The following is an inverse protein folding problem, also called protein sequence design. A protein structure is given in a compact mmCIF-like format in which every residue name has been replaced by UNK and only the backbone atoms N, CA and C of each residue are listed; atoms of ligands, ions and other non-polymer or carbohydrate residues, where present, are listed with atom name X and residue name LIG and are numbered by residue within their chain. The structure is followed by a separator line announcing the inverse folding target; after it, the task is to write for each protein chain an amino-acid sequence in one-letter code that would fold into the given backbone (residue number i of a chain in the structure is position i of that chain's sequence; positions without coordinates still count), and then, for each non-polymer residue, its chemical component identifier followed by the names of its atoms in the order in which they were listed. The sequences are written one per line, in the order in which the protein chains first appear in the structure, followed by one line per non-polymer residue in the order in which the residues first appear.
data_IF_541279680125
#
_entry.id   IF_541279680125
#
_cell.length_a   1.000
_cell.length_b   1.000
_cell.length_c   1.000
_cell.angle_alpha   90.00
_cell.angle_beta   90.00
_cell.angle_gamma   90.00
#
_symmetry.space_group_name_H-M   'P 1'
#
loop_
_entity.id
_entity.type
_entity.pdbx_description
1 polymer ?
#
# COMPACT_ATOMS: atom_id res chain seq x y z
N UNK A 1 73.74 34.55 -28.87
CA UNK A 1 73.12 32.87 -29.25
C UNK A 1 71.47 33.34 -29.15
N UNK A 2 70.70 33.29 -29.80
CA UNK A 2 69.37 31.69 -30.57
C UNK A 2 68.91 31.27 -29.30
N UNK A 3 67.87 30.98 -28.70
CA UNK A 3 66.39 31.64 -29.92
C UNK A 3 65.56 31.95 -29.06
N UNK A 4 64.08 32.62 -29.33
CA UNK A 4 62.98 32.13 -29.04
C UNK A 4 62.41 31.25 -27.92
N UNK A 5 61.38 31.33 -27.42
CA UNK A 5 59.53 31.90 -27.63
C UNK A 5 59.12 32.02 -25.90
N UNK A 6 57.57 32.26 -26.08
CA UNK A 6 57.09 33.56 -27.12
C UNK A 6 56.41 34.35 -25.98
N UNK A 7 55.23 35.94 -27.11
CA UNK A 7 55.02 36.60 -25.84
C UNK A 7 52.91 35.91 -25.81
N UNK A 8 52.79 36.28 -24.41
CA UNK A 8 51.12 36.22 -24.75
C UNK A 8 50.03 36.99 -24.53
N UNK A 9 49.60 37.93 -25.95
CA UNK A 9 48.75 38.80 -25.51
C UNK A 9 47.33 38.97 -25.02
N UNK A 10 47.07 39.53 -23.95
CA UNK A 10 46.10 39.40 -23.22
C UNK A 10 44.94 40.50 -24.14
N UNK A 11 43.88 40.42 -24.71
CA UNK A 11 43.05 41.70 -25.46
C UNK A 11 41.72 41.23 -24.67
N UNK A 12 41.07 42.24 -24.22
CA UNK A 12 39.43 42.11 -23.36
C UNK A 12 39.00 42.26 -25.15
N UNK A 13 37.63 41.19 -24.77
CA UNK A 13 37.13 41.33 -26.01
C UNK A 13 35.58 41.14 -25.18
N UNK A 14 34.78 42.40 -25.06
CA UNK A 14 33.23 42.46 -25.00
C UNK A 14 32.35 41.71 -25.60
N UNK A 15 31.95 40.34 -25.10
CA UNK A 15 31.16 39.83 -25.27
C UNK A 15 29.36 40.46 -25.33
N UNK A 16 29.13 41.06 -26.48
CA UNK A 16 27.47 41.31 -26.24
C UNK A 16 26.67 40.48 -25.87
N UNK A 17 25.78 40.56 -24.69
CA UNK A 17 24.41 39.92 -24.69
C UNK A 17 23.74 39.51 -26.28
N UNK A 18 24.05 38.55 -26.48
CA UNK A 18 22.61 37.97 -27.41
C UNK A 18 21.53 37.59 -26.78
N UNK A 19 20.51 38.19 -27.21
CA UNK A 19 18.97 37.22 -26.78
C UNK A 19 19.20 36.27 -27.44
N UNK A 20 19.60 34.77 -27.04
CA UNK A 20 19.50 33.76 -27.50
C UNK A 20 18.06 33.21 -26.86
N UNK A 21 17.26 33.42 -27.53
CA UNK A 21 15.81 32.80 -27.88
C UNK A 21 16.07 31.40 -28.09
N UNK A 22 16.16 30.07 -26.76
CA UNK A 22 15.88 28.72 -26.87
C UNK A 22 14.49 29.07 -27.41
N UNK A 23 14.74 28.70 -28.94
CA UNK A 23 13.68 28.13 -29.52
C UNK A 23 13.79 26.51 -29.11
N UNK A 24 12.78 25.78 -27.75
CA UNK A 24 12.61 25.09 -27.58
C UNK A 24 11.98 24.23 -28.60
N UNK A 25 12.61 23.68 -29.70
CA UNK A 25 12.26 22.68 -30.87
C UNK A 25 11.68 21.57 -29.33
N UNK A 26 10.62 21.67 -28.95
CA UNK A 26 10.05 20.33 -28.77
C UNK A 26 9.76 19.28 -30.01
N UNK A 27 10.32 18.36 -29.98
CA UNK A 27 9.79 17.60 -31.24
C UNK A 27 8.51 17.23 -31.76
N UNK A 28 7.58 18.22 -32.05
CA UNK A 28 6.21 17.27 -32.47
C UNK A 28 5.94 16.22 -33.06
N UNK A 29 5.53 15.03 -32.30
CA UNK A 29 5.40 13.44 -33.20
C UNK A 29 4.76 13.91 -34.55
N UNK A 30 5.01 13.36 -35.62
CA UNK A 30 4.50 13.37 -36.77
C UNK A 30 3.29 12.24 -36.65
N UNK A 31 2.78 11.90 -35.23
CA UNK A 31 1.27 11.42 -35.42
C UNK A 31 0.06 12.35 -34.82
N UNK A 32 -0.88 12.12 -35.47
CA UNK A 32 -1.76 13.20 -36.15
C UNK A 32 -3.29 12.41 -35.46
N UNK A 33 -3.97 13.07 -34.40
CA UNK A 33 -5.10 12.72 -33.80
C UNK A 33 -6.63 12.37 -35.18
N UNK A 34 -7.01 11.61 -35.18
CA UNK A 34 -8.18 11.37 -36.51
C UNK A 34 -9.22 11.27 -35.45
N UNK A 35 -10.19 10.69 -34.47
CA UNK A 35 -11.25 10.59 -33.56
C UNK A 35 -10.84 10.04 -32.28
N UNK A 36 -11.78 10.69 -31.16
CA UNK A 36 -12.73 11.55 -31.59
C UNK A 36 -12.52 13.11 -31.53
N UNK A 37 -13.61 13.50 -31.88
CA UNK A 37 -12.86 15.14 -32.73
C UNK A 37 -12.84 16.06 -31.33
N UNK A 38 -12.45 16.90 -31.16
CA UNK A 38 -11.92 17.84 -29.92
C UNK A 38 -14.03 18.36 -29.62
N UNK A 39 -13.90 18.24 -28.37
CA UNK A 39 -14.67 18.81 -27.51
C UNK A 39 -16.12 17.47 -27.92
N UNK A 40 -15.56 16.34 -28.23
CA UNK A 40 -16.96 15.40 -28.54
C UNK A 40 -17.14 14.66 -26.90
N UNK A 41 -18.40 14.82 -27.24
CA UNK A 41 -18.94 13.96 -26.03
C UNK A 41 -18.94 12.61 -25.99
N UNK A 42 -19.20 12.06 -24.95
CA UNK A 42 -19.13 10.61 -24.36
C UNK A 42 -20.26 10.50 -23.26
N UNK A 43 -21.01 9.66 -22.88
CA UNK A 43 -22.04 9.38 -22.14
C UNK A 43 -21.92 8.69 -22.24
N UNK A 44 -21.36 7.54 -20.55
CA UNK A 44 -21.08 5.97 -20.31
C UNK A 44 -22.67 5.38 -20.00
N UNK A 45 -23.82 6.67 -19.71
CA UNK A 45 -25.46 6.03 -19.71
C UNK A 45 -25.73 5.80 -20.84
N UNK A 46 -25.29 6.25 -21.89
CA UNK A 46 -26.18 5.96 -23.13
C UNK A 46 -25.80 4.66 -23.71
N UNK A 47 -27.08 4.08 -23.52
CA UNK A 47 -27.19 1.90 -23.86
C UNK A 47 -27.29 1.62 -25.07
N UNK A 48 -26.83 2.71 -25.95
CA UNK A 48 -26.99 2.43 -27.38
C UNK A 48 -25.53 2.38 -28.08
N UNK A 49 -24.77 2.78 -26.96
CA UNK A 49 -22.75 2.93 -27.69
C UNK A 49 -22.22 1.54 -26.13
N UNK A 50 -21.88 0.88 -26.93
CA UNK A 50 -20.85 -0.38 -26.33
C UNK A 50 -19.41 -0.05 -26.28
N UNK A 51 -18.61 1.11 -27.24
CA UNK A 51 -17.35 1.11 -27.73
C UNK A 51 -17.14 2.39 -28.08
N UNK A 52 -16.17 2.72 -27.47
CA UNK A 52 -16.02 4.31 -28.34
C UNK A 52 -14.32 4.23 -28.63
N UNK A 53 -14.13 4.52 -30.05
CA UNK A 53 -12.90 4.79 -30.91
C UNK A 53 -12.19 5.70 -30.63
N UNK A 54 -11.13 5.03 -30.14
CA UNK A 54 -10.04 6.62 -30.50
C UNK A 54 -8.86 6.55 -31.72
N UNK A 55 -8.75 7.21 -32.83
CA UNK A 55 -7.81 6.58 -33.57
C UNK A 55 -6.59 8.12 -34.29
N UNK A 56 -5.76 7.20 -34.88
CA UNK A 56 -4.76 8.10 -35.26
C UNK A 56 -4.04 8.04 -36.61
N UNK A 57 -3.53 8.92 -37.47
CA UNK A 57 -3.41 8.82 -39.15
C UNK A 57 -2.26 7.71 -39.37
N UNK A 58 -1.23 6.63 -38.46
CA UNK A 58 -0.36 5.97 -38.72
C UNK A 58 -0.14 4.93 -37.72
N UNK A 59 0.19 3.95 -38.08
CA UNK A 59 0.31 2.45 -37.60
C UNK A 59 1.78 3.05 -36.48
N UNK A 60 1.99 2.29 -35.45
CA UNK A 60 2.99 2.60 -34.62
C UNK A 60 3.84 1.02 -34.43
N UNK A 61 4.90 0.92 -34.70
CA UNK A 61 6.16 -0.14 -35.03
C UNK A 61 5.21 -0.83 -33.45
N UNK A 62 6.55 -0.11 -32.60
CA UNK A 62 6.12 -0.34 -30.93
C UNK A 62 4.75 -0.65 -30.41
N UNK A 63 3.82 -0.12 -31.26
CA UNK A 63 2.68 0.01 -30.33
C UNK A 63 2.62 1.31 -29.95
N UNK A 64 1.10 1.92 -29.62
CA UNK A 64 0.57 2.66 -28.74
C UNK A 64 0.25 2.96 -27.77
N UNK A 65 0.50 3.81 -27.14
CA UNK A 65 -0.36 3.71 -25.66
C UNK A 65 -0.97 5.20 -25.71
N UNK A 66 -2.05 5.30 -25.40
CA UNK A 66 -3.36 5.95 -25.62
C UNK A 66 -3.20 6.96 -24.08
N UNK A 67 -2.84 8.32 -23.82
CA UNK A 67 -2.84 9.11 -22.42
C UNK A 67 -3.98 9.75 -22.39
N UNK A 68 -4.56 9.79 -21.20
CA UNK A 68 -6.01 10.34 -20.81
C UNK A 68 -5.60 10.88 -19.58
N UNK A 69 -5.77 12.49 -19.14
CA UNK A 69 -5.95 12.82 -18.17
C UNK A 69 -6.96 13.96 -18.06
N UNK A 70 -6.84 14.81 -16.32
CA UNK A 70 -7.77 15.76 -16.00
C UNK A 70 -7.35 16.96 -16.77
N UNK A 71 -5.97 17.10 -16.93
CA UNK A 71 -4.82 18.22 -16.74
C UNK A 71 -4.53 17.76 -18.42
N UNK A 72 -4.05 19.17 -19.02
CA UNK A 72 -3.79 19.28 -20.30
C UNK A 72 -2.09 19.20 -20.09
N UNK A 73 -1.36 19.32 -18.74
CA UNK A 73 0.04 19.02 -18.83
C UNK A 73 0.23 17.17 -18.43
N UNK A 74 -0.66 16.49 -18.34
CA UNK A 74 -0.73 15.03 -17.76
C UNK A 74 0.35 15.04 -16.93
N UNK A 75 -0.32 15.49 -15.56
CA UNK A 75 0.51 15.47 -14.16
C UNK A 75 0.51 13.85 -13.58
N UNK A 76 -0.76 13.40 -14.04
CA UNK A 76 -1.09 12.01 -13.03
C UNK A 76 -2.11 10.93 -13.97
N UNK A 77 -1.53 10.89 -15.36
CA UNK A 77 -2.17 10.17 -16.39
C UNK A 77 -2.58 8.45 -16.46
N UNK A 78 -3.51 8.88 -16.63
CA UNK A 78 -3.54 6.58 -17.21
C UNK A 78 -3.54 6.89 -18.64
N UNK A 79 -2.56 5.40 -18.91
CA UNK A 79 -2.08 4.65 -19.59
C UNK A 79 -2.19 4.16 -20.00
N UNK A 80 -3.02 3.21 -21.90
CA UNK A 80 -3.52 2.47 -22.14
C UNK A 80 -3.02 1.72 -23.14
N UNK A 81 -2.77 0.35 -23.44
CA UNK A 81 -2.18 -0.33 -24.55
C UNK A 81 -3.16 0.05 -25.78
N UNK A 82 -2.91 0.66 -26.43
CA UNK A 82 -3.37 1.01 -28.20
C UNK A 82 -3.16 0.04 -28.72
N UNK A 83 -2.26 -1.03 -28.89
CA UNK A 83 -1.46 -2.18 -29.91
C UNK A 83 -1.17 -1.23 -31.04
N UNK A 84 -0.98 -2.12 -32.20
CA UNK A 84 -0.19 -1.43 -32.73
C UNK A 84 -1.02 -0.71 -34.34
N UNK A 85 -2.35 -1.05 -34.32
CA UNK A 85 -3.25 -0.74 -35.12
C UNK A 85 -2.96 1.27 -35.18
N UNK A 86 -4.03 1.53 -36.29
CA UNK A 86 -3.64 3.18 -36.17
C UNK A 86 -5.57 3.64 -35.55
N UNK A 87 -6.25 2.61 -34.24
CA UNK A 87 -7.15 2.69 -33.70
C UNK A 87 -7.30 1.85 -32.30
N UNK A 88 -7.92 2.18 -31.26
CA UNK A 88 -8.47 1.31 -30.20
C UNK A 88 -9.48 1.59 -29.31
N UNK A 89 -10.57 0.50 -29.94
CA UNK A 89 -11.76 0.70 -28.80
C UNK A 89 -11.73 0.18 -27.53
N UNK A 90 -12.71 1.12 -27.39
CA UNK A 90 -12.54 1.55 -25.25
C UNK A 90 -13.79 1.29 -25.03
N UNK A 91 -14.25 0.09 -24.94
CA UNK A 91 -15.48 -0.42 -24.29
C UNK A 91 -16.12 0.46 -22.98
N UNK A 92 -17.27 0.64 -23.04
CA UNK A 92 -17.96 1.50 -22.14
C UNK A 92 -17.39 1.27 -20.90
N UNK A 93 -17.99 0.01 -20.66
CA UNK A 93 -16.76 -0.62 -19.20
C UNK A 93 -15.72 0.07 -18.91
N UNK A 94 -14.71 -0.38 -19.53
CA UNK A 94 -13.64 -0.04 -19.01
C UNK A 94 -13.19 1.17 -19.10
N UNK A 95 -13.75 2.46 -20.16
CA UNK A 95 -14.14 3.93 -20.18
C UNK A 95 -14.36 4.18 -18.46
N UNK A 96 -14.89 3.84 -17.79
CA UNK A 96 -15.63 3.59 -16.59
C UNK A 96 -14.17 3.75 -15.64
N UNK A 97 -13.69 2.50 -15.81
CA UNK A 97 -12.73 2.43 -15.05
C UNK A 97 -11.55 3.17 -14.99
N UNK A 98 -11.25 3.73 -16.02
CA UNK A 98 -9.88 4.38 -16.45
C UNK A 98 -10.51 6.08 -16.06
N UNK A 99 -11.83 6.25 -16.22
CA UNK A 99 -12.50 7.56 -15.48
C UNK A 99 -12.66 7.18 -14.16
N UNK A 100 -12.86 6.39 -13.92
CA UNK A 100 -12.38 6.35 -11.79
C UNK A 100 -11.15 6.36 -11.56
N UNK A 101 -9.88 6.21 -12.17
CA UNK A 101 -8.64 6.15 -11.96
C UNK A 101 -8.31 7.54 -12.03
N UNK A 102 -8.77 8.31 -12.72
CA UNK A 102 -8.62 10.32 -13.00
C UNK A 102 -9.28 10.80 -11.83
N UNK A 103 -10.00 9.93 -11.12
CA UNK A 103 -10.83 10.77 -10.09
C UNK A 103 -12.25 11.31 -10.20
N UNK A 104 -12.86 10.79 -11.58
CA UNK A 104 -14.01 11.44 -11.42
C UNK A 104 -14.83 10.12 -10.85
N UNK A 105 -15.87 11.14 -10.15
CA UNK A 105 -17.03 10.57 -9.68
C UNK A 105 -18.06 9.57 -10.31
N UNK A 106 -18.75 8.47 -10.20
CA UNK A 106 -19.86 8.19 -10.79
C UNK A 106 -20.61 9.33 -11.19
N UNK A 107 -21.46 8.95 -12.22
CA UNK A 107 -21.81 10.02 -12.95
C UNK A 107 -22.24 11.74 -13.02
N UNK A 108 -20.57 11.85 -12.72
CA UNK A 108 -20.20 13.03 -13.07
C UNK A 108 -19.54 13.07 -14.31
N UNK A 109 -20.09 14.69 -14.76
CA UNK A 109 -19.21 15.20 -16.11
C UNK A 109 -18.07 15.94 -15.72
N UNK A 110 -16.83 15.44 -16.91
CA UNK A 110 -15.82 16.04 -16.72
C UNK A 110 -15.12 16.42 -18.31
N UNK A 111 -13.95 17.06 -18.05
CA UNK A 111 -13.51 17.46 -19.54
C UNK A 111 -11.77 16.69 -19.06
N UNK A 112 -11.72 15.54 -20.44
CA UNK A 112 -10.46 14.81 -20.45
C UNK A 112 -10.11 15.48 -21.50
N UNK A 113 -8.24 15.71 -21.50
CA UNK A 113 -7.39 15.71 -22.15
C UNK A 113 -6.73 13.89 -22.79
N UNK A 114 -6.75 14.16 -24.19
CA UNK A 114 -6.32 13.09 -24.82
C UNK A 114 -4.82 13.04 -25.67
N UNK A 115 -4.18 12.12 -25.53
CA UNK A 115 -3.19 11.90 -26.89
C UNK A 115 -2.54 10.63 -27.25
N UNK A 116 -1.72 10.44 -28.15
CA UNK A 116 -1.34 8.97 -28.11
C UNK A 116 0.36 9.51 -28.56
N UNK A 117 0.98 8.54 -27.96
CA UNK A 117 2.61 7.90 -28.06
C UNK A 117 2.79 6.81 -28.64
N UNK A 118 4.29 6.72 -28.87
CA UNK A 118 4.59 5.41 -29.47
C UNK A 118 5.22 5.16 -28.02
N UNK A 119 5.58 3.41 -27.90
CA UNK A 119 5.82 2.78 -26.44
C UNK A 119 7.14 2.63 -27.04
N UNK A 120 8.03 3.30 -25.59
CA UNK A 120 9.16 3.62 -25.72
C UNK A 120 9.88 4.98 -25.97
N UNK A 121 9.21 5.65 -26.89
CA UNK A 121 9.24 6.92 -27.10
C UNK A 121 8.61 8.08 -25.48
N UNK A 122 10.08 8.84 -25.02
CA UNK A 122 9.60 9.36 -23.65
C UNK A 122 9.55 10.73 -24.27
N UNK A 123 9.89 11.23 -25.96
CA UNK A 123 9.89 12.62 -26.00
C UNK A 123 8.66 12.96 -26.92
N UNK A 124 7.73 12.68 -27.37
CA UNK A 124 7.06 12.78 -28.10
C UNK A 124 5.74 11.92 -27.75
N UNK A 125 4.55 12.77 -27.75
CA UNK A 125 3.61 12.58 -27.75
C UNK A 125 2.69 13.01 -28.99
N UNK A 126 1.43 13.02 -29.53
CA UNK A 126 0.65 13.33 -31.03
C UNK A 126 1.07 14.80 -31.09
N UNK A 127 1.51 14.88 -32.40
CA UNK A 127 0.88 16.65 -32.46
C UNK A 127 0.39 17.49 -31.92
N UNK A 128 -0.98 17.08 -31.24
CA UNK A 128 -2.15 17.44 -30.94
C UNK A 128 -2.29 16.48 -29.48
N UNK A 129 -2.89 17.90 -28.41
CA UNK A 129 -3.94 17.24 -27.63
C UNK A 129 -5.12 17.90 -28.01
N UNK A 130 -6.22 16.77 -27.55
CA UNK A 130 -7.55 16.89 -27.92
C UNK A 130 -8.25 16.76 -26.87
N UNK A 131 -9.35 17.54 -26.31
CA UNK A 131 -10.41 17.73 -25.54
C UNK A 131 -11.38 16.25 -25.88
N UNK A 132 -12.26 15.54 -24.63
CA UNK A 132 -13.34 14.82 -24.92
C UNK A 132 -14.04 15.52 -23.50
N UNK A 133 -15.42 15.52 -23.55
CA UNK A 133 -16.67 15.76 -22.53
C UNK A 133 -17.01 14.58 -22.33
N UNK A 134 -16.81 13.89 -20.70
CA UNK A 134 -17.12 12.99 -20.19
C UNK A 134 -18.02 12.70 -19.45
N UNK A 135 -19.28 11.81 -19.79
CA UNK A 135 -19.89 11.49 -18.61
C UNK A 135 -20.28 10.47 -17.94
N UNK A 136 -19.47 9.75 -16.58
CA UNK A 136 -19.29 8.93 -16.03
C UNK A 136 -20.56 7.97 -16.04
N UNK A 137 -20.44 6.66 -15.98
CA UNK A 137 -21.48 6.03 -15.73
C UNK A 137 -21.87 6.51 -14.21
N UNK A 138 -23.49 6.39 -13.99
CA UNK A 138 -24.28 6.72 -13.02
C UNK A 138 -24.43 5.42 -12.07
N UNK A 139 -24.04 5.60 -10.50
CA UNK A 139 -24.50 3.79 -9.62
C UNK A 139 -25.82 4.49 -8.97
N UNK A 140 -26.10 3.00 -9.02
CA UNK A 140 -27.08 2.68 -7.77
C UNK A 140 -27.26 2.87 -6.49
N UNK A 141 -25.33 2.79 -6.14
CA UNK A 141 -24.92 2.87 -4.97
C UNK A 141 -24.71 4.15 -4.16
N UNK A 142 -25.11 4.38 -2.93
CA UNK A 142 -25.26 5.34 -2.46
C UNK A 142 -23.86 5.91 -1.32
N UNK A 143 -23.76 4.96 -0.62
CA UNK A 143 -23.06 5.13 0.14
C UNK A 143 -22.07 3.64 0.65
N UNK A 144 -20.69 3.73 0.66
CA UNK A 144 -20.07 4.57 1.09
C UNK A 144 -19.74 5.13 -0.14
N UNK A 145 -19.39 6.78 -0.46
CA UNK A 145 -19.30 7.09 -1.67
C UNK A 145 -18.13 6.68 -2.56
N UNK A 146 -18.22 6.70 -3.79
CA UNK A 146 -17.49 6.50 -4.80
C UNK A 146 -16.63 7.25 -4.94
N UNK A 147 -14.91 6.40 -4.71
CA UNK A 147 -13.99 6.74 -4.77
C UNK A 147 -13.11 7.13 -2.84
N UNK A 148 -14.12 6.60 -1.86
CA UNK A 148 -14.12 6.87 -0.43
C UNK A 148 -12.92 6.04 0.01
N UNK A 149 -11.92 6.44 0.84
CA UNK A 149 -11.03 5.72 1.19
C UNK A 149 -11.30 5.07 2.68
N UNK A 150 -11.04 4.26 3.39
CA UNK A 150 -11.46 2.65 4.24
C UNK A 150 -10.46 2.29 4.54
N UNK A 151 -9.59 2.85 6.11
CA UNK A 151 -8.95 1.85 6.72
C UNK A 151 -9.23 1.49 7.88
N UNK A 152 -9.14 0.24 7.99
CA UNK A 152 -9.72 -0.73 8.94
C UNK A 152 -8.91 -0.01 10.29
N UNK A 153 -9.46 0.13 11.43
CA UNK A 153 -8.91 0.15 12.24
C UNK A 153 -8.63 -0.76 13.34
N UNK A 154 -7.53 -1.30 13.60
CA UNK A 154 -7.38 -2.78 14.37
C UNK A 154 -7.67 -2.60 15.73
N UNK A 155 -7.28 -1.35 16.53
CA UNK A 155 -7.58 -1.21 17.82
C UNK A 155 -9.31 -0.78 17.87
N UNK A 156 -9.96 -0.88 17.16
CA UNK A 156 -11.33 -0.55 16.64
C UNK A 156 -12.31 -1.59 15.76
N UNK A 157 -12.30 -2.66 16.24
CA UNK A 157 -12.88 -3.77 15.43
C UNK A 157 -14.58 -3.40 15.28
N UNK A 158 -15.00 -3.51 15.94
CA UNK A 158 -16.71 -2.83 15.89
C UNK A 158 -17.00 -1.64 15.45
N UNK A 159 -16.02 -0.85 15.07
CA UNK A 159 -16.24 0.45 14.54
C UNK A 159 -16.77 -0.07 12.54
N UNK A 160 -17.82 1.31 12.62
CA UNK A 160 -18.73 0.45 10.88
C UNK A 160 -18.48 0.99 9.79
N UNK A 161 -18.78 0.05 8.97
CA UNK A 161 -19.24 0.81 7.52
C UNK A 161 -20.58 1.28 7.14
N UNK A 162 -21.33 2.29 6.40
CA UNK A 162 -22.73 1.67 6.26
C UNK A 162 -22.89 1.44 5.09
N UNK A 163 -23.42 0.81 3.82
CA UNK A 163 -23.43 0.36 2.81
C UNK A 163 -24.92 0.88 2.20
N UNK A 164 -25.02 1.65 1.30
CA UNK A 164 -26.48 1.70 1.28
C UNK A 164 -26.65 1.89 -0.38
N UNK A 165 -28.54 1.75 -0.81
CA UNK A 165 -28.30 1.85 -2.64
C UNK A 165 -29.73 1.52 -2.49
N UNK A 166 -30.24 2.43 -3.76
CA UNK A 166 -31.35 2.61 -4.14
C UNK A 166 -32.13 0.97 -4.86
N UNK A 167 -32.93 1.25 -4.13
CA UNK A 167 -33.66 -0.19 -4.67
C UNK A 167 -35.35 0.16 -4.93
N UNK A 168 -35.42 0.88 -6.18
CA UNK A 168 -36.05 1.67 -6.95
C UNK A 168 -36.21 0.97 -8.10
N UNK A 169 -37.63 -0.13 -8.22
CA UNK A 169 -37.41 -1.08 -9.22
C UNK A 169 -37.27 -2.79 -8.45
N UNK A 170 -37.19 -2.66 -7.28
CA UNK A 170 -37.03 -3.92 -6.35
C UNK A 170 -38.15 -4.52 -5.68
N UNK A 171 -38.77 -5.39 -5.75
CA UNK A 171 -40.03 -5.97 -4.47
C UNK A 171 -38.88 -5.39 -2.89
N UNK A 172 -40.68 -5.06 -1.99
CA UNK A 172 -39.67 -5.50 -0.67
C UNK A 172 -39.70 -6.50 -0.32
N UNK A 173 -39.85 -7.61 -0.54
CA UNK A 173 -39.33 -9.09 -0.23
C UNK A 173 -38.42 -9.53 -0.49
N UNK A 174 -37.46 -8.30 -1.29
CA UNK A 174 -36.00 -8.77 -2.29
C UNK A 174 -35.06 -9.01 -1.32
N UNK A 175 -33.80 -10.11 -1.42
CA UNK A 175 -33.02 -10.47 -0.78
C UNK A 175 -31.82 -9.98 -1.04
N UNK A 176 -30.85 -9.77 -0.13
CA UNK A 176 -29.69 -8.81 -0.97
C UNK A 176 -28.48 -9.45 -0.35
N UNK A 177 -27.28 -9.37 -1.45
CA UNK A 177 -25.79 -9.51 -0.86
C UNK A 177 -24.82 -8.70 -1.09
N UNK A 178 -24.37 -8.27 -0.09
CA UNK A 178 -22.86 -7.08 -0.44
C UNK A 178 -21.89 -8.03 -1.25
N UNK A 179 -21.23 -7.15 -2.43
CA UNK A 179 -20.28 -8.32 -3.28
C UNK A 179 -18.95 -6.93 -2.98
N UNK A 180 -18.08 -7.81 -2.79
CA UNK A 180 -16.38 -7.08 -2.95
C UNK A 180 -15.77 -7.94 -3.93
N UNK A 181 -15.08 -7.29 -4.78
CA UNK A 181 -14.06 -7.83 -5.80
C UNK A 181 -12.91 -6.52 -6.16
N UNK A 182 -12.06 -7.34 -6.54
CA UNK A 182 -10.83 -6.51 -7.30
C UNK A 182 -10.96 -6.55 -8.59
N UNK A 183 -11.74 -7.23 -9.13
CA UNK A 183 -12.57 -6.81 -10.19
C UNK A 183 -13.93 -6.16 -10.53
N UNK A 184 -13.97 -5.30 -11.22
CA UNK A 184 -15.29 -4.15 -11.50
C UNK A 184 -16.22 -4.72 -11.63
N UNK A 185 -15.94 -5.82 -12.97
CA UNK A 185 -17.19 -6.61 -13.23
C UNK A 185 -17.73 -8.02 -12.72
N UNK A 186 -16.87 -7.51 -11.18
CA UNK A 186 -17.47 -8.79 -10.58
C UNK A 186 -17.74 -10.39 -10.97
N UNK A 187 -16.91 -10.49 -12.01
CA UNK A 187 -16.79 -12.02 -12.81
C UNK A 187 -15.55 -12.69 -12.15
N UNK A 188 -14.63 -12.19 -11.30
CA UNK A 188 -13.46 -13.10 -10.94
C UNK A 188 -13.82 -13.50 -9.11
N UNK A 189 -12.73 -13.32 -8.56
CA UNK A 189 -13.31 -14.08 -7.19
C UNK A 189 -14.07 -12.82 -6.48
N UNK A 190 -15.60 -13.01 -6.24
CA UNK A 190 -16.49 -12.15 -5.35
C UNK A 190 -16.16 -12.61 -3.54
N UNK A 191 -16.06 -11.71 -2.80
CA UNK A 191 -16.69 -12.29 -1.42
C UNK A 191 -17.45 -11.55 -1.05
N UNK A 192 -18.61 -11.96 -0.80
CA UNK A 192 -20.14 -11.76 -0.20
C UNK A 192 -20.63 -11.52 1.35
N UNK A 193 -21.54 -11.07 1.74
CA UNK A 193 -21.69 -11.13 2.88
C UNK A 193 -23.73 -10.66 2.99
N UNK A 194 -24.44 -11.68 2.93
CA UNK A 194 -26.00 -12.28 2.94
C UNK A 194 -26.38 -11.13 3.48
N UNK A 195 -27.30 -9.87 3.40
CA UNK A 195 -27.81 -8.91 3.91
C UNK A 195 -29.36 -9.35 4.46
N UNK A 196 -30.15 -10.25 3.50
CA UNK A 196 -31.41 -10.62 3.58
C UNK A 196 -32.70 -9.46 3.12
N UNK A 197 -33.49 -9.38 3.75
CA UNK A 197 -34.20 -8.53 3.52
C UNK A 197 -34.16 -7.33 3.99
N UNK A 198 -33.82 -5.74 3.11
CA UNK A 198 -33.47 -4.61 3.61
C UNK A 198 -33.77 -3.65 2.80
N UNK A 199 -33.90 -2.53 3.31
CA UNK A 199 -34.42 -1.10 2.85
C UNK A 199 -33.69 -0.72 2.00
N UNK A 200 -32.74 -1.31 0.90
CA UNK A 200 -31.94 -0.36 0.68
C UNK A 200 -30.69 0.14 1.51
N UNK A 201 -30.19 -0.92 2.58
CA UNK A 201 -28.96 -0.31 3.42
C UNK A 201 -28.67 -1.71 4.31
N UNK A 202 -27.23 -1.75 4.35
CA UNK A 202 -26.58 -2.71 5.58
C UNK A 202 -25.55 -2.02 6.43
N UNK A 203 -24.94 -2.35 7.31
CA UNK A 203 -23.91 -2.08 7.66
C UNK A 203 -23.11 -3.34 8.23
N UNK A 204 -21.85 -2.88 7.89
CA UNK A 204 -20.53 -3.88 8.26
C UNK A 204 -19.66 -2.88 9.66
N UNK A 205 -19.18 -4.11 10.69
CA UNK A 205 -18.35 -3.76 11.19
C UNK A 205 -17.02 -3.85 10.13
N UNK A 206 -15.48 -3.77 10.87
CA UNK A 206 -14.23 -3.19 10.48
C UNK A 206 -13.82 -5.02 10.64
N UNK A 207 -14.28 -5.58 11.80
CA UNK A 207 -13.69 -6.91 11.54
C UNK A 207 -15.27 -7.84 10.67
N UNK A 208 -15.89 -7.67 9.95
CA UNK A 208 -16.80 -8.24 9.13
C UNK A 208 -16.18 -8.27 7.91
N UNK A 209 -15.70 -6.46 7.54
CA UNK A 209 -15.10 -6.22 6.33
C UNK A 209 -12.94 -6.72 6.15
N UNK A 210 -12.59 -7.03 7.43
CA UNK A 210 -11.51 -7.41 7.09
C UNK A 210 -11.99 -9.15 6.91
N UNK A 211 -12.67 -9.73 7.05
CA UNK A 211 -13.23 -11.16 7.02
C UNK A 211 -13.70 -10.94 5.40
N UNK A 212 -14.46 -9.79 4.99
CA UNK A 212 -14.17 -9.82 3.42
C UNK A 212 -13.00 -10.26 2.86
N UNK A 213 -11.89 -9.18 3.36
CA UNK A 213 -10.95 -8.60 2.52
C UNK A 213 -9.78 -9.70 1.97
N UNK A 214 -9.93 -10.88 3.10
CA UNK A 214 -9.45 -11.88 3.26
C UNK A 214 -9.34 -13.28 2.38
N UNK A 215 -10.76 -13.20 2.15
CA UNK A 215 -11.11 -13.94 0.73
C UNK A 215 -10.59 -13.67 -0.46
N UNK A 216 -9.93 -12.38 -0.63
CA UNK A 216 -9.37 -11.51 -2.08
C UNK A 216 -7.89 -11.33 -1.78
N UNK A 217 -7.23 -11.50 -3.37
CA UNK A 217 -5.96 -11.37 -3.17
C UNK A 217 -5.25 -10.25 -3.13
N UNK A 218 -5.81 -9.48 -2.02
CA UNK A 218 -5.33 -8.03 -1.76
C UNK A 218 -3.85 -7.94 -1.62
N UNK A 219 -3.20 -7.08 -1.72
CA UNK A 219 -2.10 -6.65 -1.63
C UNK A 219 -2.15 -5.91 -0.07
N UNK A 220 -0.96 -7.08 1.37
CA UNK A 220 -1.11 -6.53 2.17
C UNK A 220 -1.06 -5.50 2.52
N UNK A 221 -1.22 -4.84 3.65
CA UNK A 221 -1.08 -3.77 4.79
C UNK A 221 -0.73 -2.42 3.77
N UNK A 222 -1.75 -2.57 2.21
CA UNK A 222 -1.59 -1.17 1.43
C UNK A 222 -3.18 -1.05 1.22
N UNK A 223 -2.81 0.52 0.63
CA UNK A 223 -4.13 0.46 -0.44
C UNK A 223 -4.45 -0.01 -1.55
N UNK A 224 -5.87 -1.03 -1.48
CA UNK A 224 -6.03 -1.72 -2.22
C UNK A 224 -7.33 -1.01 -2.91
N UNK A 225 -7.54 -0.88 -4.62
CA UNK A 225 -9.12 -0.55 -5.11
C UNK A 225 -9.97 -2.05 -4.59
N UNK A 226 -10.69 -1.54 -4.00
CA UNK A 226 -11.79 -2.78 -4.02
C UNK A 226 -13.37 -2.18 -4.32
N UNK A 227 -14.00 -2.95 -5.63
CA UNK A 227 -14.80 -2.79 -6.25
C UNK A 227 -16.14 -3.39 -5.28
N UNK A 228 -17.35 -2.46 -5.43
CA UNK A 228 -18.84 -3.25 -4.25
C UNK A 228 -19.84 -2.83 -5.49
N UNK A 229 -20.29 -3.65 -5.03
CA UNK A 229 -21.72 -3.79 -5.75
C UNK A 229 -22.83 -4.60 -4.89
N UNK A 230 -24.41 -4.52 -4.93
CA UNK A 230 -25.59 -5.51 -4.22
C UNK A 230 -26.21 -6.19 -5.08
N UNK A 231 -25.94 -7.45 -4.88
CA UNK A 231 -26.81 -8.47 -5.61
C UNK A 231 -28.02 -8.94 -5.05
N UNK A 232 -29.34 -8.95 -5.92
CA UNK A 232 -30.16 -9.61 -5.56
C UNK A 232 -30.52 -11.20 -5.61
N UNK A 233 -31.26 -11.53 -4.90
CA UNK A 233 -31.71 -13.30 -4.72
C UNK A 233 -31.70 -14.11 -6.42
N UNK A 234 -32.29 -13.38 -7.16
CA UNK A 234 -31.62 -13.69 -9.06
C UNK A 234 -30.67 -13.54 -9.23
N UNK A 235 -29.86 -13.28 -8.83
CA UNK A 235 -28.11 -12.93 -9.39
C UNK A 235 -27.76 -11.84 -10.00
N UNK A 236 -28.28 -10.79 -10.31
CA UNK A 236 -28.47 -9.86 -10.70
C UNK A 236 -27.72 -8.30 -9.84
N UNK A 237 -26.53 -8.16 -10.25
CA UNK A 237 -25.92 -6.56 -9.56
C UNK A 237 -27.12 -5.54 -9.71
N UNK A 238 -27.33 -4.68 -8.88
CA UNK A 238 -28.34 -3.94 -8.33
C UNK A 238 -27.81 -2.22 -9.35
N UNK A 239 -26.31 -2.46 -9.63
CA UNK A 239 -25.44 -1.05 -9.93
C UNK A 239 -24.91 -1.81 -11.58
N UNK A 240 -25.01 -1.17 -12.66
CA UNK A 240 -24.34 -1.52 -13.91
C UNK A 240 -23.47 -1.23 -13.53
N UNK A 241 -22.27 0.33 -13.09
CA UNK A 241 -21.33 -0.03 -12.18
C UNK A 241 -20.90 0.29 -11.27
N UNK A 242 -20.06 -0.38 -10.78
CA UNK A 242 -19.54 -0.81 -9.20
C UNK A 242 -18.80 0.14 -8.60
N UNK A 243 -19.35 0.39 -7.64
CA UNK A 243 -18.68 1.43 -6.38
C UNK A 243 -17.49 1.06 -6.31
N UNK A 244 -16.09 2.40 -6.20
CA UNK A 244 -14.84 1.84 -6.45
C UNK A 244 -14.63 2.22 -4.64
N UNK A 245 -13.56 1.96 -3.75
CA UNK A 245 -13.16 1.99 -2.43
C UNK A 245 -12.00 1.61 -2.27
N UNK A 246 -11.01 2.56 -2.12
CA UNK A 246 -10.10 2.73 -1.53
C UNK A 246 -9.90 2.28 -0.14
N UNK A 247 -9.67 0.80 0.15
CA UNK A 247 -9.53 -0.20 1.43
C UNK A 247 -8.00 -0.17 1.24
N UNK A 248 -7.82 0.05 2.81
CA UNK A 248 -6.65 -1.06 3.82
C UNK A 248 -7.22 -1.36 4.57
N UNK A 249 -6.89 -2.46 4.89
CA UNK A 249 -6.99 -3.89 5.77
C UNK A 249 -6.70 -3.53 7.40
N UNK A 250 -6.71 -4.19 7.77
CA UNK A 250 -6.46 -4.01 9.48
C UNK A 250 -4.65 -4.58 9.21
N UNK A 251 -4.17 -3.51 10.09
CA UNK A 251 -2.81 -3.55 10.41
C UNK A 251 -2.37 -4.99 11.81
N UNK A 252 -2.62 -6.27 10.95
CA UNK A 252 -2.52 -7.24 12.06
C UNK A 252 -2.14 -8.27 10.86
N UNK A 253 -1.28 -8.76 11.58
CA UNK A 253 -0.92 -10.48 11.16
C UNK A 253 -1.39 -11.93 11.95
N UNK A 254 -2.14 -12.59 11.52
CA UNK A 254 -2.91 -13.98 11.70
C UNK A 254 -2.45 -15.16 12.06
N UNK A 255 -0.82 -14.97 12.68
CA UNK A 255 -0.17 -16.25 12.79
C UNK A 255 -0.87 -17.84 13.01
N UNK A 256 -0.98 -18.70 11.90
CA UNK A 256 -1.65 -19.68 12.12
C UNK A 256 -0.59 -21.36 12.22
N UNK A 257 -0.32 -21.27 13.49
CA UNK A 257 0.99 -23.05 13.32
C UNK A 257 0.16 -24.07 13.86
N UNK A 258 -0.09 -24.56 13.19
CA UNK A 258 -1.35 -25.95 13.50
C UNK A 258 -2.12 -25.24 14.14
N UNK A 259 -2.08 -25.74 15.84
CA UNK A 259 -3.65 -25.62 16.42
C UNK A 259 -3.29 -24.12 17.43
N UNK A 260 -2.21 -23.86 17.02
CA UNK A 260 -1.79 -22.43 17.61
C UNK A 260 -1.85 -21.06 16.83
N UNK A 261 -3.15 -20.14 16.95
CA UNK A 261 -3.48 -19.19 16.60
C UNK A 261 -3.04 -17.71 17.15
N UNK A 262 -2.24 -17.23 17.03
CA UNK A 262 -1.37 -15.58 17.52
C UNK A 262 -1.97 -13.92 16.42
N UNK A 263 -2.67 -13.57 17.12
CA UNK A 263 -2.78 -12.52 16.45
C UNK A 263 -1.95 -10.89 17.15
N UNK A 264 -1.03 -10.44 15.87
CA UNK A 264 0.25 -9.69 16.08
C UNK A 264 -0.03 -8.75 16.02
N UNK A 265 0.40 -6.95 16.36
CA UNK A 265 -0.25 -5.91 15.66
C UNK A 265 0.92 -5.81 14.92
N UNK A 266 1.12 -5.00 13.37
CA UNK A 266 1.87 -4.90 12.18
C UNK A 266 1.52 -2.89 12.21
N UNK A 267 2.96 -2.61 11.82
CA UNK A 267 3.34 -1.43 11.52
C UNK A 267 4.16 -0.53 10.58
N UNK A 268 3.65 0.07 9.57
CA UNK A 268 4.66 0.65 8.41
C UNK A 268 5.73 1.83 8.86
N UNK A 269 6.75 1.34 8.81
CA UNK A 269 8.06 2.11 9.12
C UNK A 269 8.02 2.77 7.51
N UNK A 270 8.26 4.03 7.51
CA UNK A 270 9.05 4.59 6.33
C UNK A 270 10.03 4.98 6.58
N UNK A 271 10.57 5.17 5.76
CA UNK A 271 12.06 6.13 5.65
C UNK A 271 12.70 7.14 4.79
N UNK A 272 12.93 7.51 5.58
CA UNK A 272 13.65 8.94 4.72
C UNK A 272 14.76 9.00 3.27
N UNK A 273 14.73 7.73 2.95
CA UNK A 273 14.81 7.82 1.18
C UNK A 273 13.62 7.14 0.61
N UNK A 274 12.77 7.37 1.02
CA UNK A 274 11.36 6.87 0.21
C UNK A 274 10.72 5.51 0.32
N UNK A 275 11.98 4.95 0.64
CA UNK A 275 11.38 3.34 0.96
C UNK A 275 10.60 3.25 2.18
N UNK A 276 10.02 1.68 2.34
CA UNK A 276 9.50 1.73 3.43
C UNK A 276 9.09 -0.18 4.20
N UNK A 277 9.01 -0.26 5.11
CA UNK A 277 8.97 -1.80 5.72
C UNK A 277 7.80 -2.38 6.18
N UNK A 278 7.09 -2.93 6.44
CA UNK A 278 6.36 -3.40 7.33
C UNK A 278 6.85 -4.34 8.66
N UNK A 279 6.45 -4.27 10.14
CA UNK A 279 7.37 -4.68 11.20
C UNK A 279 6.36 -5.49 11.50
N UNK A 280 6.15 -6.50 12.12
CA UNK A 280 5.63 -6.98 13.60
C UNK A 280 5.72 -6.00 14.77
N UNK A 281 4.81 -5.43 14.95
CA UNK A 281 4.63 -4.25 16.52
C UNK A 281 4.83 -4.88 17.80
N UNK A 282 4.16 -6.00 17.54
CA UNK A 282 4.60 -7.24 18.81
C UNK A 282 5.77 -8.01 19.03
N UNK A 283 6.25 -8.01 20.04
CA UNK A 283 6.97 -9.21 20.19
C UNK A 283 6.47 -10.64 20.00
N UNK A 284 6.91 -11.60 19.07
CA UNK A 284 6.98 -12.77 19.27
C UNK A 284 6.22 -13.77 20.18
N UNK A 285 5.21 -14.31 20.14
CA UNK A 285 4.83 -15.24 21.34
C UNK A 285 4.53 -16.78 21.15
N UNK A 286 4.78 -17.08 19.54
CA UNK A 286 4.83 -18.29 19.21
C UNK A 286 5.49 -19.43 20.51
N UNK A 287 4.99 -20.64 20.10
CA UNK A 287 5.38 -21.94 20.78
C UNK A 287 5.80 -22.69 19.76
N UNK A 288 5.41 -22.49 18.19
CA UNK A 288 5.36 -23.91 17.42
C UNK A 288 6.33 -23.09 16.36
N UNK A 289 6.79 -24.09 15.14
CA UNK A 289 6.91 -23.54 14.04
C UNK A 289 6.46 -23.67 12.99
N UNK A 290 6.04 -22.70 12.06
CA UNK A 290 5.67 -22.72 11.08
C UNK A 290 4.48 -23.81 10.18
N UNK A 291 4.98 -25.09 10.42
CA UNK A 291 4.46 -26.15 9.54
C UNK A 291 3.73 -26.64 11.35
N UNK A 292 3.83 -25.53 12.27
CA UNK A 292 2.66 -26.49 13.04
C UNK A 292 3.59 -27.46 14.22
N UNK A 293 4.53 -27.66 14.08
CA UNK A 293 5.68 -28.76 15.25
C UNK A 293 6.08 -27.73 16.02
N UNK A 294 6.16 -28.25 17.18
CA UNK A 294 6.39 -27.53 18.95
C UNK A 294 7.81 -27.31 18.52
N UNK A 295 8.24 -25.72 18.85
CA UNK A 295 9.58 -25.61 18.85
C UNK A 295 10.31 -26.52 20.75
N UNK A 296 10.79 -26.70 20.02
CA UNK A 296 12.03 -27.83 21.61
C UNK A 296 12.12 -26.87 22.91
N UNK A 297 11.75 -27.24 24.06
CA UNK A 297 11.63 -26.48 25.16
C UNK A 297 13.39 -25.49 25.66
N UNK A 298 14.67 -26.05 24.84
CA UNK A 298 15.50 -25.90 25.38
C UNK A 298 15.79 -24.34 24.23
N UNK A 299 15.00 -24.24 23.26
CA UNK A 299 15.36 -23.10 22.11
C UNK A 299 13.98 -22.34 22.39
N UNK A 300 13.21 -21.92 23.48
CA UNK A 300 12.69 -20.60 23.65
C UNK A 300 11.95 -20.49 25.63
N UNK A 301 11.74 -19.54 25.63
CA UNK A 301 11.41 -19.09 27.31
C UNK A 301 10.35 -18.10 27.40
N UNK A 302 8.88 -18.47 28.06
CA UNK A 302 8.50 -18.22 28.44
C UNK A 302 8.61 -16.46 28.85
N UNK A 303 7.61 -15.35 28.86
CA UNK A 303 8.10 -14.63 30.17
C UNK A 303 7.20 -15.24 31.27
N UNK A 304 7.78 -15.20 32.88
CA UNK A 304 7.28 -15.36 33.37
C UNK A 304 5.79 -14.97 34.38
N UNK A 305 5.03 -16.00 34.44
CA UNK A 305 3.42 -15.12 34.57
C UNK A 305 3.24 -14.69 35.84
N UNK A 306 4.61 -14.55 36.63
CA UNK A 306 4.18 -13.50 37.87
C UNK A 306 5.06 -12.29 37.69
N UNK A 307 5.07 -11.94 36.15
CA UNK A 307 5.57 -10.52 35.72
C UNK A 307 3.70 -9.65 35.47
N UNK A 308 2.65 -10.28 35.20
CA UNK A 308 1.66 -10.21 35.02
C UNK A 308 1.40 -9.83 33.84
N UNK A 309 -0.25 -10.11 33.52
CA UNK A 309 -0.84 -10.37 31.88
C UNK A 309 -0.25 -9.50 31.04
N UNK A 310 -0.32 -8.32 31.01
CA UNK A 310 0.47 -7.06 30.44
C UNK A 310 1.42 -7.21 29.58
N UNK A 311 2.45 -7.87 30.89
CA UNK A 311 3.93 -7.93 30.60
C UNK A 311 4.54 -9.17 30.01
N UNK A 312 3.39 -10.31 29.70
CA UNK A 312 3.56 -11.73 29.52
C UNK A 312 3.65 -11.06 27.79
N UNK A 313 2.01 -10.37 27.74
CA UNK A 313 1.65 -10.41 26.22
C UNK A 313 3.06 -9.37 25.81
N UNK A 314 3.35 -8.11 26.05
CA UNK A 314 4.58 -7.33 25.42
C UNK A 314 5.27 -7.82 25.32
N UNK A 315 5.81 -8.76 26.50
CA UNK A 315 7.23 -9.25 26.72
C UNK A 315 7.79 -10.40 25.23
N UNK A 316 6.41 -11.25 25.43
CA UNK A 316 5.96 -12.29 24.69
C UNK A 316 7.10 -13.12 25.10
N UNK A 317 7.91 -13.96 24.29
CA UNK A 317 8.59 -15.24 24.43
C UNK A 317 10.26 -14.91 23.80
N UNK A 318 11.15 -15.50 24.51
CA UNK A 318 12.74 -15.18 24.25
C UNK A 318 13.16 -16.86 23.41
N UNK A 319 13.50 -16.13 22.25
CA UNK A 319 14.19 -17.38 21.19
C UNK A 319 15.10 -17.52 21.51
N UNK A 320 16.13 -18.70 21.28
CA UNK A 320 17.61 -19.00 20.95
C UNK A 320 17.88 -18.84 19.52
N UNK A 321 19.20 -18.60 18.91
CA UNK A 321 19.75 -18.19 18.22
C UNK A 321 19.26 -19.82 16.73
N UNK A 322 19.18 -20.95 17.49
CA UNK A 322 19.48 -22.16 16.56
C UNK A 322 18.07 -21.68 15.62
N UNK A 323 16.90 -21.21 16.22
CA UNK A 323 15.72 -21.37 15.33
C UNK A 323 15.50 -20.11 14.55
N UNK A 324 16.69 -18.97 14.52
CA UNK A 324 16.64 -18.18 13.30
C UNK A 324 16.33 -18.21 11.90
N UNK A 325 16.83 -19.45 11.42
CA UNK A 325 16.35 -20.12 10.26
C UNK A 325 14.73 -21.04 10.16
N UNK A 326 14.41 -20.99 10.90
CA UNK A 326 12.76 -21.65 10.80
C UNK A 326 11.66 -20.81 11.75
N UNK A 327 11.92 -20.09 12.07
CA UNK A 327 10.92 -19.52 13.04
C UNK A 327 9.66 -18.50 12.22
N UNK A 328 10.06 -17.88 11.57
CA UNK A 328 9.56 -16.93 10.39
C UNK A 328 8.87 -17.95 9.66
N UNK A 329 7.48 -17.54 9.11
CA UNK A 329 6.86 -18.08 8.65
C UNK A 329 6.16 -17.26 7.06
N UNK A 330 5.48 -18.25 5.64
CA UNK A 330 5.99 -17.90 4.51
C UNK A 330 5.84 -16.39 4.42
N UNK A 331 6.57 -15.39 3.13
CA UNK A 331 6.55 -13.71 3.31
C UNK A 331 6.92 -13.02 4.47
N UNK A 332 7.64 -13.60 5.86
CA UNK A 332 8.03 -12.55 6.98
C UNK A 332 9.83 -13.37 6.87
N UNK A 333 10.46 -12.81 7.26
CA UNK A 333 11.72 -13.43 7.84
C UNK A 333 11.95 -12.55 9.15
N UNK A 334 13.11 -13.13 10.11
CA UNK A 334 13.61 -12.38 11.39
C UNK A 334 14.75 -11.55 10.91
N UNK A 335 14.41 -9.91 11.48
CA UNK A 335 15.15 -9.16 10.49
C UNK A 335 16.90 -9.19 10.75
N UNK A 336 17.48 -8.48 9.67
CA UNK A 336 19.10 -8.36 9.79
C UNK A 336 19.38 -7.71 10.88
N UNK A 337 20.99 -7.95 11.18
CA UNK A 337 21.35 -6.97 11.74
C UNK A 337 21.38 -5.14 11.01
N UNK A 338 21.50 -5.14 9.72
CA UNK A 338 21.29 -4.05 8.98
C UNK A 338 19.96 -3.23 9.33
N UNK A 339 19.10 -3.71 9.22
CA UNK A 339 17.69 -3.47 9.03
C UNK A 339 17.16 -3.14 10.41
N UNK A 340 17.83 -3.13 11.33
CA UNK A 340 17.85 -2.52 12.84
C UNK A 340 18.61 -1.78 12.74
N UNK A 341 19.60 -1.27 11.99
CA UNK A 341 20.72 -0.39 12.08
C UNK A 341 19.96 0.40 11.43
N UNK A 342 19.32 0.22 10.07
CA UNK A 342 18.54 1.41 9.23
C UNK A 342 17.29 2.39 10.21
N UNK A 343 16.63 1.11 10.68
CA UNK A 343 15.50 1.16 11.58
C UNK A 343 15.71 2.47 13.48
N UNK A 344 16.93 2.07 13.58
CA UNK A 344 17.08 3.00 14.54
C UNK A 344 18.03 4.24 14.02
N UNK A 345 18.86 4.38 13.20
CA UNK A 345 19.28 5.10 12.74
C UNK A 345 18.37 6.49 11.85
N UNK A 346 17.14 6.18 11.18
CA UNK A 346 16.11 6.78 10.49
C UNK A 346 15.00 7.29 12.07
N UNK A 347 15.05 6.51 13.32
CA UNK A 347 14.51 6.93 14.70
C UNK A 347 15.35 7.95 15.34
N UNK A 348 16.73 7.76 14.94
CA UNK A 348 18.39 8.73 15.76
C UNK A 348 17.27 10.39 14.87
N UNK A 349 16.56 10.32 13.95
CA UNK A 349 16.53 11.49 13.14
C UNK A 349 15.08 12.31 13.33
N UNK A 350 14.30 11.34 13.58
CA UNK A 350 12.64 11.80 14.29
C UNK A 350 12.90 12.82 15.17
N UNK A 351 11.87 13.71 15.25
CA UNK A 351 11.21 14.51 16.39
C UNK A 351 11.33 13.62 17.70
N UNK A 352 11.51 13.76 18.87
CA UNK A 352 11.27 12.68 19.91
C UNK A 352 12.21 11.74 19.98
N UNK A 353 13.50 11.52 18.53
CA UNK A 353 14.15 10.30 18.32
C UNK A 353 13.93 8.69 18.71
N UNK A 354 14.46 8.21 19.27
CA UNK A 354 13.79 6.81 19.63
C UNK A 354 13.09 6.66 20.33
N UNK A 355 11.97 7.65 21.02
CA UNK A 355 10.86 7.53 21.60
C UNK A 355 9.57 7.42 20.75
N UNK A 356 10.07 7.64 20.17
CA UNK A 356 8.79 7.08 18.21
C UNK A 356 8.66 5.50 18.47
N UNK A 357 9.53 4.99 18.45
CA UNK A 357 9.13 3.58 18.48
C UNK A 357 9.05 2.39 19.84
N UNK A 358 8.69 3.51 21.06
CA UNK A 358 8.91 2.83 22.06
C UNK A 358 7.59 3.05 23.14
N UNK A 359 6.92 1.51 23.38
CA UNK A 359 5.70 1.52 24.37
C UNK A 359 5.82 2.87 25.12
N UNK A 360 4.43 3.10 25.65
CA UNK A 360 4.75 4.04 26.77
C UNK A 360 4.53 3.53 27.92
N UNK A 361 3.96 2.15 27.95
CA UNK A 361 4.19 1.63 29.57
C UNK A 361 4.86 0.32 29.64
N UNK A 362 5.56 -0.29 28.29
CA UNK A 362 6.61 -1.29 29.20
C UNK A 362 8.11 -0.89 28.84
N UNK A 363 8.24 0.34 29.01
CA UNK A 363 9.47 0.75 28.99
C UNK A 363 9.63 2.01 29.45
N UNK A 364 10.14 1.91 30.91
CA UNK A 364 10.47 2.28 32.46
C UNK A 364 10.92 3.54 31.82
N UNK A 365 12.01 3.39 31.08
CA UNK A 365 12.98 5.01 30.73
C UNK A 365 12.03 5.92 30.13
N UNK A 366 11.15 6.02 29.46
CA UNK A 366 10.75 7.20 28.68
C UNK A 366 9.20 7.86 29.06
N UNK A 367 8.87 6.85 30.64
CA UNK A 367 7.89 6.99 31.07
C UNK A 367 7.66 8.94 31.69
N UNK A 368 6.26 9.43 31.09
CA UNK A 368 6.51 11.04 31.44
C UNK A 368 7.29 12.06 29.99
N UNK A 369 7.34 10.99 29.26
CA UNK A 369 8.43 11.29 27.45
C UNK A 369 7.06 11.92 26.52
N UNK A 370 7.61 12.88 25.56
CA UNK A 370 6.81 13.13 24.69
C UNK A 370 6.97 12.26 23.40
N UNK A 371 6.21 12.17 22.51
CA UNK A 371 6.49 11.30 20.96
C UNK A 371 6.92 9.74 21.42
N UNK A 372 5.99 9.26 22.27
CA UNK A 372 6.19 7.46 22.44
C UNK A 372 5.57 7.10 21.67
N UNK A 373 5.94 5.81 20.87
CA UNK A 373 5.02 4.90 19.76
C UNK A 373 4.64 5.82 18.89
N UNK A 374 5.18 7.00 18.27
CA UNK A 374 4.48 7.50 17.38
C UNK A 374 4.76 6.91 16.10
N UNK A 375 5.36 5.87 15.82
CA UNK A 375 5.31 5.02 14.90
C UNK A 375 4.74 3.83 14.29
N UNK A 376 4.10 3.57 15.81
CA UNK A 376 3.04 2.25 16.44
C UNK A 376 4.43 0.97 16.28
N UNK A 377 5.51 1.07 16.65
CA UNK A 377 6.15 -0.13 16.57
C UNK A 377 5.87 -1.00 17.89
N UNK A 378 5.71 -0.29 19.17
CA UNK A 378 5.15 -1.08 20.39
C UNK A 378 7.09 -1.80 20.97
N UNK A 379 7.89 -0.56 20.94
CA UNK A 379 9.26 -1.99 21.33
C UNK A 379 9.04 -1.49 22.77
N UNK A 380 9.33 -2.32 23.18
CA UNK A 380 9.28 -2.74 24.61
C UNK A 380 10.53 -3.17 25.22
N UNK A 381 11.16 -2.47 26.88
CA UNK A 381 12.09 -2.34 27.50
C UNK A 381 12.32 -4.30 27.89
N UNK A 382 11.98 -5.70 26.98
CA UNK A 382 11.41 -7.09 27.40
C UNK A 382 12.95 -6.97 28.15
N UNK A 383 14.10 -6.84 27.94
CA UNK A 383 15.58 -7.59 28.43
C UNK A 383 15.45 -8.71 27.69
N UNK A 384 16.45 -9.48 27.94
CA UNK A 384 16.73 -10.63 27.34
C UNK A 384 17.31 -12.10 28.49
N UNK A 385 17.18 -12.85 28.32
CA UNK A 385 17.28 -14.35 28.61
C UNK A 385 18.82 -14.99 29.31
N UNK A 386 18.99 -14.85 30.48
CA UNK A 386 20.76 -14.86 30.70
C UNK A 386 20.63 -15.97 31.87
N UNK A 387 21.09 -17.27 31.49
CA UNK A 387 20.97 -18.04 32.28
C UNK A 387 19.53 -18.77 32.90
N UNK A 388 18.98 -18.66 33.74
CA UNK A 388 17.52 -18.90 34.29
C UNK A 388 16.68 -17.80 34.73
N UNK A 389 16.69 -16.55 34.39
CA UNK A 389 15.92 -15.14 34.54
C UNK A 389 15.96 -14.18 33.10
N UNK A 390 14.61 -13.57 33.29
CA UNK A 390 15.19 -12.21 32.65
C UNK A 390 15.96 -11.40 33.36
N UNK A 391 17.50 -10.85 32.16
CA UNK A 391 18.41 -9.70 32.92
C UNK A 391 17.82 -8.41 31.92
N UNK A 392 17.87 -7.24 32.62
CA UNK A 392 17.59 -6.15 31.88
C UNK A 392 16.49 -5.57 31.83
N UNK A 393 15.36 -6.42 32.15
CA UNK A 393 13.98 -6.07 31.68
C UNK A 393 13.96 -4.39 32.28
N UNK A 394 12.54 -3.93 31.41
CA UNK A 394 12.38 -2.74 32.55
C UNK A 394 13.46 -1.81 32.71
N UNK A 395 14.44 -1.64 31.59
CA UNK A 395 15.48 -0.81 31.70
C UNK A 395 15.50 0.24 30.86
N UNK A 396 16.87 1.07 29.83
CA UNK A 396 16.98 1.68 29.39
C UNK A 396 17.19 1.02 27.67
N UNK A 397 17.09 -0.88 28.00
CA UNK A 397 18.06 -1.37 26.99
C UNK A 397 16.87 -2.42 26.11
N UNK A 398 16.93 -2.55 24.41
CA UNK A 398 15.86 -3.19 24.29
C UNK A 398 16.77 -4.80 23.51
N UNK A 399 16.99 -5.36 23.46
CA UNK A 399 17.03 -6.87 22.78
C UNK A 399 16.43 -7.25 21.85
N UNK A 400 16.89 -7.54 20.72
CA UNK A 400 16.28 -8.74 19.97
C UNK A 400 16.94 -9.46 18.97
N UNK A 401 16.14 -10.19 18.95
CA UNK A 401 16.90 -11.51 18.14
C UNK A 401 16.92 -11.45 16.45
N UNK A 402 18.27 -11.41 15.56
CA UNK A 402 18.57 -11.08 14.54
C UNK A 402 18.67 -12.25 13.62
N UNK A 403 19.26 -12.47 12.55
CA UNK A 403 18.98 -13.85 11.78
C UNK A 403 20.42 -14.01 11.12
N UNK A 404 21.20 -12.99 11.29
CA UNK A 404 22.15 -12.69 10.47
C UNK A 404 23.85 -12.79 11.19
N UNK A 405 23.93 -12.71 12.56
CA UNK A 405 24.66 -12.55 13.44
C UNK A 405 25.36 -14.05 14.01
N UNK A 406 26.33 -13.70 14.88
CA UNK A 406 26.99 -14.76 15.73
C UNK A 406 26.60 -15.90 16.61
N UNK A 407 26.40 -17.12 16.48
CA UNK A 407 25.94 -18.04 17.56
C UNK A 407 25.82 -17.40 19.43
N UNK A 408 24.88 -17.49 19.74
CA UNK A 408 24.73 -16.67 21.15
C UNK A 408 24.09 -15.22 21.01
N UNK A 409 24.64 -15.04 20.11
CA UNK A 409 24.59 -12.95 19.98
C UNK A 409 22.82 -12.35 19.47
N UNK A 410 22.59 -11.57 20.51
CA UNK A 410 21.35 -10.32 19.79
C UNK A 410 21.94 -9.60 19.62
N UNK A 411 20.68 -8.42 18.82
CA UNK A 411 20.81 -6.98 18.91
C UNK A 411 20.24 -6.60 20.39
N UNK A 412 21.40 -5.70 20.74
CA UNK A 412 20.91 -4.65 21.78
C UNK A 412 21.46 -3.29 21.46
N UNK A 413 20.54 -2.47 22.26
CA UNK A 413 19.65 -1.05 21.79
C UNK A 413 19.98 -0.61 22.79
N UNK A 414 20.97 0.57 22.65
CA UNK A 414 21.59 0.89 24.67
C UNK A 414 20.28 2.39 24.76
N UNK A 415 19.54 2.95 23.61
CA UNK A 415 19.13 4.21 23.94
C UNK A 415 20.04 5.29 23.23
N UNK A 416 21.52 4.50 22.47
CA UNK A 416 22.19 5.40 21.70
C UNK A 416 22.27 4.97 20.54
N UNK A 417 23.63 5.70 19.31
CA UNK A 417 23.69 5.00 17.93
C UNK A 417 24.09 3.95 18.01
N UNK A 418 24.70 3.04 18.95
CA UNK A 418 25.41 1.98 18.27
C UNK A 418 24.59 0.60 18.77
N UNK A 419 24.74 -0.16 17.81
CA UNK A 419 23.94 -1.29 18.14
C UNK A 419 24.74 -2.39 18.47
N UNK A 420 24.64 -2.89 20.03
CA UNK A 420 25.25 -4.01 20.51
C UNK A 420 24.99 -5.32 20.10
N UNK A 421 26.68 -6.08 20.19
CA UNK A 421 26.00 -7.90 19.92
C UNK A 421 26.66 -8.64 21.44
N UNK A 422 25.45 -8.85 22.62
CA UNK A 422 26.03 -9.56 23.51
C UNK A 422 25.61 -10.68 23.35
N UNK A 423 26.62 -11.50 24.31
CA UNK A 423 25.79 -12.96 24.42
C UNK A 423 24.57 -13.09 25.12
N UNK A 424 24.02 -13.94 24.63
CA UNK A 424 22.56 -14.83 25.09
C UNK A 424 21.82 -15.82 25.23
N UNK A 425 21.04 -15.74 26.07
CA UNK A 425 20.33 -17.61 26.11
C UNK A 425 19.39 -17.65 25.38
N UNK A 426 18.68 -16.32 25.23
CA UNK A 426 17.34 -16.26 24.20
C UNK A 426 16.72 -14.62 24.08
N UNK A 427 16.13 -13.96 23.29
CA UNK A 427 16.18 -12.63 22.45
C UNK A 427 14.79 -12.85 22.40
N UNK A 428 13.75 -11.53 22.45
CA UNK A 428 12.27 -11.47 21.97
C UNK A 428 13.02 -11.31 20.71
N UNK A 429 11.59 -11.90 19.54
CA UNK A 429 11.73 -12.19 18.45
C UNK A 429 10.55 -11.03 17.86
N UNK A 430 10.64 -10.68 16.53
CA UNK A 430 9.57 -9.81 15.93
C UNK A 430 10.11 -9.79 14.25
N UNK A 431 9.31 -9.58 13.72
CA UNK A 431 9.63 -9.71 11.33
C UNK A 431 9.09 -8.92 11.16
N UNK A 432 9.95 -8.76 9.87
CA UNK A 432 10.01 -8.08 8.75
C UNK A 432 9.02 -8.57 7.70
N UNK A 433 7.91 -7.88 7.21
CA UNK A 433 7.60 -8.81 5.66
C UNK A 433 8.00 -8.67 4.54
N UNK A 434 7.83 -9.24 3.81
CA UNK A 434 8.84 -9.65 2.69
C UNK A 434 7.37 -8.93 0.96
N UNK A 435 7.46 -7.64 1.14
CA UNK A 435 6.33 -6.61 0.40
C UNK A 435 7.02 -7.11 -1.05
N UNK A 436 6.20 -7.48 -1.96
CA UNK A 436 5.88 -8.51 -3.15
C UNK A 436 5.22 -7.25 -4.10
#
# INVERSE_FOLDING_TARGET
MKHTIYILFGILLLASCKDDKYNLIIPMSDIYLVAPQNDTKIDLNDLSVDEYSFSWDKSLDKGAKLILDVTKDFTSPVEIDGGKATSFSLSSFAADQYFSQLGVKSGQEAVLYWTVKEVGNTSAAASDVRTIRIKRMSTKLLQPEDLTQIVLAENNPDATVRFEWNTEGQSDTESYAICLSLDPEMKQTVAEQSVGNASGNFTLTFETLQSLLDQLPIKRWSANTVYWNVRTSNGQLISRSSGNLNMTEMMRFVDIRGDEKITYRVTRIKYSDGTSQIWLADNLRTTKYPDGTDIEANYFKKTPVSFGEGKVNAYGVYYHYDIRNKIAPAGWHLPTSQEYKNLFAEAATADGQWNVLKDPEYYESVKGKEHLDEWGLNLCASGQWMGESISNHSTQYCYLLVSDNNDHCCALHDNGATLWWPWTTGAPARFVYDEK
#
